data_IF_177358104045
#
_entry.id   IF_177358104045
#
_cell.length_a   1.000
_cell.length_b   1.000
_cell.length_c   1.000
_cell.angle_alpha   90.00
_cell.angle_beta   90.00
_cell.angle_gamma   90.00
#
_symmetry.space_group_name_H-M   'P 1'
#
loop_
_entity.id
_entity.type
_entity.pdbx_description
1 polymer ?
#
# COMPACT_ATOMS: atom_id res chain seq x y z
N UNK A 1 41.90 -74.36 -42.73
CA UNK A 1 41.91 -73.35 -41.74
C UNK A 1 40.43 -72.43 -42.29
N UNK A 2 39.71 -72.46 -43.36
CA UNK A 2 38.75 -71.92 -43.73
C UNK A 2 37.46 -72.33 -42.97
N UNK A 3 37.33 -74.08 -42.25
CA UNK A 3 36.16 -73.90 -41.55
C UNK A 3 35.99 -73.55 -39.91
N UNK A 4 37.25 -73.41 -39.40
CA UNK A 4 37.25 -72.63 -38.01
C UNK A 4 37.32 -71.24 -37.86
N UNK A 5 37.29 -70.28 -39.28
CA UNK A 5 36.82 -68.97 -39.60
C UNK A 5 35.74 -68.79 -39.59
N UNK A 6 35.13 -70.02 -40.57
CA UNK A 6 33.39 -69.79 -40.47
C UNK A 6 32.58 -70.10 -39.17
N UNK A 7 33.34 -70.92 -38.50
CA UNK A 7 32.74 -71.04 -36.79
C UNK A 7 33.08 -69.74 -36.50
N UNK A 8 33.62 -69.40 -36.01
CA UNK A 8 34.20 -67.96 -35.57
C UNK A 8 33.13 -66.60 -36.34
N UNK A 9 32.92 -66.64 -37.21
CA UNK A 9 32.14 -65.98 -38.19
C UNK A 9 30.63 -65.94 -37.39
N UNK A 10 29.99 -67.81 -37.75
CA UNK A 10 29.27 -67.78 -37.22
C UNK A 10 28.81 -68.07 -35.78
N UNK A 11 29.45 -67.84 -34.81
CA UNK A 11 29.74 -67.72 -33.49
C UNK A 11 29.48 -65.93 -32.81
N UNK A 12 30.18 -65.13 -34.21
CA UNK A 12 30.24 -63.89 -33.58
C UNK A 12 28.97 -63.44 -34.25
N UNK A 13 28.09 -63.78 -34.99
CA UNK A 13 26.59 -63.41 -35.76
C UNK A 13 25.81 -63.99 -34.64
N UNK A 14 26.19 -65.25 -34.03
CA UNK A 14 25.15 -65.85 -32.99
C UNK A 14 25.08 -65.20 -31.85
N UNK A 15 25.99 -64.66 -31.37
CA UNK A 15 26.45 -63.77 -29.93
C UNK A 15 25.70 -62.20 -30.32
N UNK A 16 25.28 -62.01 -31.27
CA UNK A 16 24.44 -60.93 -31.86
C UNK A 16 23.02 -60.62 -31.59
N UNK A 17 22.56 -62.20 -30.82
CA UNK A 17 21.05 -62.42 -30.32
C UNK A 17 20.79 -61.53 -29.26
N UNK A 18 20.23 -60.73 -29.49
CA UNK A 18 19.26 -59.69 -28.06
C UNK A 18 19.90 -59.41 -26.92
N UNK A 19 21.06 -58.33 -27.08
CA UNK A 19 21.06 -57.38 -26.76
C UNK A 19 20.27 -56.05 -27.11
N UNK A 20 18.97 -56.24 -26.34
CA UNK A 20 17.87 -55.43 -26.71
C UNK A 20 18.27 -54.30 -25.99
N UNK A 21 19.15 -53.29 -26.15
CA UNK A 21 18.70 -51.77 -25.35
C UNK A 21 17.60 -51.30 -25.39
N UNK A 22 17.00 -50.74 -24.74
CA UNK A 22 16.06 -49.66 -24.79
C UNK A 22 15.92 -48.64 -25.27
N UNK A 23 14.89 -48.18 -25.93
CA UNK A 23 14.80 -46.99 -26.97
C UNK A 23 14.63 -45.97 -26.51
N UNK A 24 14.64 -44.70 -27.26
CA UNK A 24 15.08 -42.96 -26.68
C UNK A 24 13.85 -42.57 -26.15
N UNK A 25 13.43 -42.69 -24.46
CA UNK A 25 12.88 -42.24 -23.66
C UNK A 25 12.27 -43.49 -22.86
N UNK A 26 13.41 -44.62 -22.89
CA UNK A 26 13.65 -45.80 -21.91
C UNK A 26 14.30 -45.72 -21.14
N UNK A 27 14.18 -47.04 -19.92
CA UNK A 27 15.49 -47.04 -18.81
C UNK A 27 15.26 -48.70 -19.01
N UNK A 28 15.93 -49.29 -18.14
CA UNK A 28 16.11 -50.72 -17.81
C UNK A 28 16.20 -50.80 -16.38
N UNK A 29 15.17 -52.28 -16.01
CA UNK A 29 14.97 -52.54 -15.03
C UNK A 29 14.86 -53.94 -14.98
N UNK A 30 15.80 -54.94 -14.59
CA UNK A 30 15.97 -56.41 -14.36
C UNK A 30 15.37 -57.17 -15.97
N UNK A 31 15.83 -56.75 -17.30
CA UNK A 31 15.74 -56.71 -18.43
C UNK A 31 14.88 -56.31 -18.95
N UNK A 32 13.88 -55.57 -18.20
CA UNK A 32 12.63 -54.89 -18.66
C UNK A 32 12.73 -53.49 -19.05
N UNK A 33 12.66 -53.20 -20.00
CA UNK A 33 12.77 -51.92 -20.68
C UNK A 33 11.37 -51.00 -20.15
N UNK A 34 11.44 -49.88 -19.55
CA UNK A 34 10.15 -48.90 -19.02
C UNK A 34 10.17 -47.31 -19.27
N UNK A 35 8.97 -46.55 -19.91
CA UNK A 35 8.77 -45.38 -20.43
C UNK A 35 9.69 -44.59 -19.23
N UNK A 36 10.27 -43.73 -19.59
CA UNK A 36 10.57 -42.37 -18.56
C UNK A 36 10.04 -41.34 -18.29
N UNK A 37 9.82 -40.39 -17.65
CA UNK A 37 9.15 -39.37 -17.63
C UNK A 37 9.56 -38.29 -18.77
N UNK A 38 8.87 -37.76 -18.72
CA UNK A 38 9.46 -36.33 -19.79
C UNK A 38 9.93 -35.13 -18.68
N UNK A 39 11.68 -35.10 -18.80
CA UNK A 39 11.62 -33.77 -18.68
C UNK A 39 11.51 -32.71 -18.89
N UNK A 40 11.00 -32.81 -19.91
CA UNK A 40 10.66 -31.52 -21.21
C UNK A 40 9.48 -30.92 -20.25
N UNK A 41 8.91 -31.66 -19.50
CA UNK A 41 7.01 -31.12 -19.12
C UNK A 41 7.62 -31.50 -17.38
N UNK A 42 8.56 -31.18 -16.94
CA UNK A 42 8.76 -31.12 -15.54
C UNK A 42 8.54 -32.12 -14.84
N UNK A 43 8.44 -33.08 -15.53
CA UNK A 43 7.97 -34.90 -15.07
C UNK A 43 8.93 -35.35 -14.11
N UNK A 44 9.44 -36.11 -13.31
CA UNK A 44 10.29 -37.01 -12.59
C UNK A 44 9.83 -38.10 -12.39
N UNK A 45 10.15 -39.79 -12.42
CA UNK A 45 9.56 -41.16 -11.75
C UNK A 45 9.55 -40.99 -10.27
N UNK A 46 8.56 -40.66 -9.79
CA UNK A 46 8.12 -41.14 -8.78
C UNK A 46 7.86 -42.34 -8.22
N UNK A 47 7.31 -43.32 -9.49
CA UNK A 47 8.05 -44.80 -8.72
C UNK A 47 8.52 -45.39 -9.99
N UNK A 48 9.34 -46.51 -9.93
CA UNK A 48 9.75 -46.89 -10.76
C UNK A 48 9.01 -48.04 -11.65
N UNK A 49 8.62 -48.59 -12.99
CA UNK A 49 8.03 -49.36 -13.23
C UNK A 49 8.02 -50.90 -12.22
N UNK A 50 7.40 -52.16 -12.65
CA UNK A 50 7.49 -53.21 -12.11
C UNK A 50 6.98 -54.24 -13.20
N UNK A 51 7.37 -55.29 -13.21
CA UNK A 51 6.78 -56.20 -14.32
C UNK A 51 5.16 -56.14 -14.70
N UNK A 52 4.15 -55.84 -13.93
CA UNK A 52 2.74 -55.13 -14.04
C UNK A 52 2.39 -54.09 -14.30
N UNK A 53 2.99 -53.39 -14.18
CA UNK A 53 2.89 -51.83 -13.24
C UNK A 53 3.97 -51.14 -14.26
N UNK A 54 3.46 -49.53 -15.17
CA UNK A 54 4.73 -49.12 -16.06
C UNK A 54 5.47 -47.46 -14.77
N UNK A 55 6.07 -47.13 -15.27
CA UNK A 55 6.47 -46.35 -14.15
C UNK A 55 5.38 -45.05 -13.91
N UNK A 56 5.21 -44.37 -12.82
CA UNK A 56 4.36 -43.41 -12.54
C UNK A 56 5.62 -42.19 -12.35
N UNK A 57 5.06 -41.52 -12.95
CA UNK A 57 5.27 -39.87 -13.31
C UNK A 57 4.37 -39.04 -11.91
N UNK A 58 5.32 -37.97 -11.98
CA UNK A 58 4.74 -36.76 -11.05
C UNK A 58 5.54 -35.34 -11.06
N UNK A 59 5.84 -34.79 -10.60
CA UNK A 59 5.93 -33.28 -10.87
C UNK A 59 7.32 -33.28 -9.81
N UNK A 60 8.41 -32.20 -10.12
CA UNK A 60 9.44 -31.98 -9.37
C UNK A 60 8.70 -30.91 -8.63
N UNK A 61 9.76 -30.68 -7.18
CA UNK A 61 9.30 -29.93 -6.24
C UNK A 61 9.13 -28.36 -6.80
N UNK A 62 7.62 -28.04 -6.50
CA UNK A 62 7.35 -26.62 -6.73
C UNK A 62 7.02 -26.56 -7.57
N UNK A 63 6.15 -27.43 -8.30
CA UNK A 63 5.40 -27.75 -9.38
C UNK A 63 3.96 -28.24 -9.41
N UNK A 64 3.25 -28.19 -9.75
CA UNK A 64 1.70 -29.02 -9.95
C UNK A 64 1.21 -29.44 -11.35
N UNK A 65 0.16 -30.60 -10.78
CA UNK A 65 0.30 -31.18 -12.19
C UNK A 65 -1.04 -30.50 -13.16
N UNK A 66 -0.85 -30.70 -14.37
CA UNK A 66 -2.30 -30.62 -14.82
C UNK A 66 -2.27 -31.98 -16.20
N UNK A 67 -3.33 -32.16 -16.34
CA UNK A 67 -3.32 -32.73 -17.52
C UNK A 67 -3.70 -34.50 -16.56
N UNK A 68 -5.30 -34.20 -16.37
CA UNK A 68 -5.61 -35.90 -16.03
C UNK A 68 -5.03 -36.42 -14.74
N UNK A 69 -5.04 -37.99 -14.66
CA UNK A 69 -4.55 -38.98 -13.50
C UNK A 69 -3.25 -39.03 -13.56
N UNK A 70 -2.30 -39.18 -14.82
CA UNK A 70 -1.24 -39.58 -15.16
C UNK A 70 -0.25 -38.41 -15.07
N UNK A 71 -0.46 -37.20 -15.09
CA UNK A 71 0.02 -35.90 -15.50
C UNK A 71 0.53 -35.78 -16.68
N UNK A 72 -0.14 -35.41 -17.53
CA UNK A 72 0.61 -34.79 -18.69
C UNK A 72 1.95 -33.72 -19.19
N UNK A 73 1.38 -32.62 -17.91
CA UNK A 73 2.63 -31.50 -17.45
C UNK A 73 2.56 -30.72 -16.54
N UNK A 74 3.70 -30.42 -16.39
CA UNK A 74 4.05 -29.95 -14.45
C UNK A 74 4.54 -28.56 -14.79
N UNK A 75 3.13 -27.39 -14.32
CA UNK A 75 3.33 -25.99 -14.05
C UNK A 75 4.08 -25.81 -12.90
N UNK A 76 4.40 -24.43 -12.88
CA UNK A 76 5.08 -23.76 -11.83
C UNK A 76 4.16 -23.22 -10.28
N UNK A 77 4.35 -23.78 -9.68
CA UNK A 77 3.67 -22.92 -8.17
C UNK A 77 3.79 -21.50 -8.53
N UNK A 78 2.56 -20.94 -8.43
CA UNK A 78 2.76 -18.95 -8.31
C UNK A 78 3.35 -18.93 -6.98
N UNK A 79 4.38 -17.56 -7.13
CA UNK A 79 4.64 -17.00 -6.27
C UNK A 79 3.95 -16.05 -5.24
N UNK A 80 3.01 -16.15 -4.45
CA UNK A 80 2.27 -15.06 -3.59
C UNK A 80 3.47 -13.73 -3.73
N UNK A 81 3.35 -12.99 -3.67
CA UNK A 81 4.17 -11.52 -4.41
C UNK A 81 3.95 -10.86 -2.62
N UNK A 82 5.07 -9.62 -2.34
CA UNK A 82 4.37 -8.61 -1.26
C UNK A 82 3.31 -7.88 -1.56
N UNK A 83 2.48 -7.63 -0.57
CA UNK A 83 1.62 -7.56 -0.36
C UNK A 83 0.12 -8.12 -0.32
N UNK A 84 0.82 -9.36 -0.06
CA UNK A 84 -0.46 -10.52 -0.61
C UNK A 84 -0.30 -11.58 0.47
N UNK A 85 -1.02 -12.41 1.17
CA UNK A 85 -0.85 -13.56 2.02
C UNK A 85 -0.98 -14.88 1.53
N UNK A 86 -0.27 -16.12 1.70
CA UNK A 86 -1.01 -17.43 0.85
C UNK A 86 -1.90 -17.82 1.90
N UNK A 87 -2.71 -18.43 1.20
CA UNK A 87 -4.26 -18.67 1.71
C UNK A 87 -4.26 -20.59 1.80
N UNK A 88 -3.36 -21.23 0.88
CA UNK A 88 -3.64 -22.35 0.66
C UNK A 88 -2.05 -22.41 -0.02
N UNK A 89 -1.01 -23.34 0.71
CA UNK A 89 0.29 -23.80 -0.20
C UNK A 89 -0.17 -24.50 -1.32
N UNK A 90 0.86 -24.58 -2.24
CA UNK A 90 0.82 -25.67 -3.82
C UNK A 90 0.73 -26.47 -3.55
N UNK A 91 -0.02 -27.79 -3.99
CA UNK A 91 0.07 -29.06 -3.85
C UNK A 91 0.93 -29.65 -5.63
N UNK A 92 0.89 -30.74 -5.29
CA UNK A 92 1.11 -31.80 -6.70
C UNK A 92 -0.34 -31.60 -7.73
N UNK A 93 -1.39 -31.24 -7.13
CA UNK A 93 -2.20 -31.22 -8.06
C UNK A 93 -3.24 -29.97 -7.68
N UNK A 94 -2.74 -28.60 -7.56
CA UNK A 94 -2.69 -27.70 -7.17
C UNK A 94 -1.80 -26.43 -7.03
N UNK A 95 -2.27 -25.46 -7.72
CA UNK A 95 -1.21 -24.05 -7.71
C UNK A 95 -1.37 -23.54 -6.06
N UNK A 96 -0.66 -23.11 -5.82
CA UNK A 96 -0.75 -22.17 -4.00
C UNK A 96 -1.87 -20.57 -4.66
N UNK A 97 -2.60 -20.62 -3.33
CA UNK A 97 -3.56 -19.83 -3.41
C UNK A 97 -3.59 -18.52 -2.65
N UNK A 98 -3.53 -17.47 -3.33
CA UNK A 98 -3.62 -16.25 -2.06
C UNK A 98 -3.84 -15.00 -2.19
N UNK A 99 -4.18 -14.27 -1.40
CA UNK A 99 -5.14 -13.12 -1.45
C UNK A 99 -4.30 -11.66 -0.99
N UNK A 100 -4.28 -10.46 -1.46
CA UNK A 100 -4.25 -9.11 -1.16
C UNK A 100 -4.52 -9.18 0.11
N UNK A 101 -3.42 -8.58 1.44
CA UNK A 101 -3.50 -8.08 2.82
C UNK A 101 -4.90 -7.10 2.88
N UNK A 102 -5.55 -7.36 3.90
CA UNK A 102 -6.64 -6.82 4.65
C UNK A 102 -6.20 -5.46 4.82
N UNK A 103 -7.27 -4.27 4.37
CA UNK A 103 -6.89 -2.91 4.89
C UNK A 103 -6.18 -2.92 6.37
N UNK A 104 -5.44 -1.67 6.20
CA UNK A 104 -4.58 -1.88 7.59
C UNK A 104 -3.36 -2.52 7.99
N UNK A 105 -3.11 -3.90 6.90
CA UNK A 105 -2.47 -4.62 7.09
C UNK A 105 -0.86 -4.67 6.24
N UNK A 106 -0.55 -5.19 6.05
CA UNK A 106 0.89 -5.25 4.82
C UNK A 106 2.04 -6.29 4.39
N UNK A 107 2.69 -7.12 4.05
CA UNK A 107 3.82 -7.82 3.69
C UNK A 107 4.20 -7.17 2.54
N UNK A 108 5.41 -7.86 3.31
CA UNK A 108 7.39 -7.44 2.43
C UNK A 108 8.19 -8.48 1.61
N UNK A 109 7.81 -9.48 2.32
CA UNK A 109 7.78 -11.12 1.56
C UNK A 109 7.22 -11.61 1.02
N UNK A 110 8.21 -12.18 -0.35
CA UNK A 110 7.24 -13.05 -0.81
C UNK A 110 6.94 -14.58 -0.38
N UNK A 111 5.49 -14.99 -0.89
CA UNK A 111 5.07 -16.55 0.43
C UNK A 111 4.81 -15.84 1.50
N UNK A 112 4.70 -14.43 1.89
CA UNK A 112 4.16 -14.19 3.35
C UNK A 112 2.67 -15.20 3.35
N UNK A 113 2.83 -15.77 4.72
CA UNK A 113 1.71 -16.82 5.50
C UNK A 113 0.93 -15.86 6.01
N UNK A 114 1.22 -14.68 6.51
CA UNK A 114 0.84 -12.99 7.13
C UNK A 114 0.93 -12.35 6.80
N UNK A 115 -0.16 -11.32 7.27
CA UNK A 115 0.05 -9.38 6.89
C UNK A 115 0.09 -9.26 8.18
N UNK A 116 1.18 -8.17 8.52
CA UNK A 116 1.63 -7.76 10.28
C UNK A 116 0.78 -6.20 9.80
N UNK A 117 -0.18 -6.50 10.73
CA UNK A 117 -0.90 -4.74 10.97
C UNK A 117 -0.15 -3.59 10.99
N UNK A 118 -0.69 -2.33 10.49
CA UNK A 118 0.41 -1.28 10.04
C UNK A 118 0.36 -0.66 11.57
N UNK A 119 1.83 -0.05 11.99
CA UNK A 119 2.10 0.25 12.73
C UNK A 119 1.19 1.54 14.16
N UNK A 120 1.33 1.42 15.19
CA UNK A 120 0.56 3.08 15.46
C UNK A 120 1.37 3.98 15.99
N UNK A 121 1.77 4.87 15.12
CA UNK A 121 2.29 6.36 15.76
C UNK A 121 2.05 6.69 16.82
N UNK A 122 0.47 6.81 17.29
CA UNK A 122 0.17 7.29 18.47
C UNK A 122 0.36 6.96 19.91
N UNK A 123 0.71 5.34 19.79
CA UNK A 123 1.52 4.40 20.97
C UNK A 123 3.08 5.23 20.75
N UNK A 124 3.61 5.38 20.00
CA UNK A 124 5.14 6.07 19.80
C UNK A 124 4.86 7.44 20.46
N UNK A 125 4.38 8.58 20.79
CA UNK A 125 4.28 9.56 20.74
C UNK A 125 4.68 10.63 19.32
N UNK A 126 4.43 9.87 18.22
CA UNK A 126 4.49 10.50 17.19
C UNK A 126 3.33 10.45 16.28
N UNK A 127 3.09 11.37 15.37
CA UNK A 127 2.29 11.66 13.91
C UNK A 127 2.62 10.86 12.87
N UNK A 128 1.02 10.16 12.53
CA UNK A 128 1.27 9.56 10.63
C UNK A 128 1.46 10.69 10.00
N UNK A 129 2.78 10.14 8.88
CA UNK A 129 3.36 11.27 8.35
C UNK A 129 2.86 11.04 6.73
N UNK A 130 2.67 9.70 6.70
CA UNK A 130 2.02 8.45 4.96
C UNK A 130 1.31 7.71 5.65
N UNK A 131 0.39 7.15 4.97
CA UNK A 131 -0.25 6.06 5.68
C UNK A 131 0.67 4.84 5.12
N UNK A 132 0.49 3.95 5.39
CA UNK A 132 0.67 2.67 5.00
C UNK A 132 -0.07 2.01 3.62
N UNK A 133 0.60 0.73 2.98
CA UNK A 133 0.21 -0.01 1.83
C UNK A 133 0.09 -1.37 2.21
N UNK A 134 -0.44 -2.33 1.00
CA UNK A 134 -0.51 -3.34 1.11
C UNK A 134 1.05 -3.81 1.33
N UNK A 135 2.10 -3.31 0.75
CA UNK A 135 4.01 -3.64 0.70
C UNK A 135 4.10 -3.21 2.25
N UNK A 136 3.80 -1.70 2.18
CA UNK A 136 4.78 -0.75 3.46
C UNK A 136 3.79 -0.58 4.64
N UNK A 137 4.80 -0.47 5.84
CA UNK A 137 4.20 0.20 6.79
C UNK A 137 3.78 1.83 6.83
N UNK A 138 2.97 2.48 7.92
CA UNK A 138 3.32 3.94 8.03
C UNK A 138 4.56 3.88 8.43
N UNK A 139 4.40 5.59 7.97
CA UNK A 139 5.57 6.70 8.23
C UNK A 139 5.49 7.35 9.19
N UNK A 140 6.14 7.23 10.68
CA UNK A 140 5.78 7.93 11.97
C UNK A 140 6.77 9.23 11.94
N UNK A 141 6.10 10.30 12.10
CA UNK A 141 7.52 11.11 12.50
C UNK A 141 7.23 11.91 13.94
N UNK A 142 7.92 13.01 14.25
CA UNK A 142 7.80 13.55 15.75
C UNK A 142 7.15 14.69 14.92
N UNK A 143 6.44 15.61 16.14
CA UNK A 143 5.42 16.55 15.84
C UNK A 143 6.54 17.94 16.43
N UNK A 144 6.84 18.46 15.35
CA UNK A 144 7.79 19.71 15.58
C UNK A 144 6.36 20.78 15.65
N UNK A 145 6.41 20.83 17.29
CA UNK A 145 5.54 21.68 17.28
C UNK A 145 6.25 23.09 18.01
N UNK A 146 8.05 23.07 18.27
CA UNK A 146 8.96 23.94 19.06
C UNK A 146 8.91 25.10 17.70
N UNK A 147 8.79 24.53 16.86
CA UNK A 147 9.15 26.19 15.91
C UNK A 147 8.24 27.45 15.53
N UNK A 148 6.84 27.19 15.61
CA UNK A 148 5.86 28.02 15.44
C UNK A 148 5.65 28.70 16.42
N UNK A 149 5.21 28.24 18.04
CA UNK A 149 5.18 28.88 19.43
C UNK A 149 6.53 29.77 19.45
N UNK A 150 7.53 29.05 19.84
CA UNK A 150 9.02 29.62 20.17
C UNK A 150 9.01 31.25 19.23
N UNK A 151 8.73 31.37 17.84
CA UNK A 151 8.38 32.07 16.74
C UNK A 151 7.60 33.79 16.91
N UNK A 152 6.26 33.17 17.62
CA UNK A 152 5.24 33.65 17.51
C UNK A 152 5.36 34.74 18.94
N UNK A 153 5.99 33.63 19.91
CA UNK A 153 6.15 34.23 21.55
C UNK A 153 7.47 35.37 20.93
N UNK A 154 8.47 34.96 20.33
CA UNK A 154 9.92 35.66 20.62
C UNK A 154 9.34 37.27 19.48
N UNK A 155 8.55 37.18 18.62
CA UNK A 155 7.98 38.37 18.00
C UNK A 155 6.89 39.41 18.63
N UNK A 156 6.62 38.61 19.58
CA UNK A 156 5.30 39.47 20.52
C UNK A 156 5.89 40.34 21.63
N UNK A 157 6.91 39.41 22.36
CA UNK A 157 8.12 39.61 23.13
C UNK A 157 9.07 40.79 22.57
N UNK A 158 9.25 40.85 21.34
CA UNK A 158 10.40 41.81 20.37
C UNK A 158 9.31 43.40 20.09
N UNK A 159 8.05 42.96 19.82
CA UNK A 159 7.02 44.17 19.56
C UNK A 159 7.00 44.61 20.74
N UNK A 160 6.44 44.00 21.84
CA UNK A 160 6.62 44.86 23.31
C UNK A 160 7.62 45.44 23.70
N UNK A 161 8.77 45.15 23.53
CA UNK A 161 10.25 45.44 23.54
C UNK A 161 10.23 46.97 23.12
N UNK A 162 10.09 47.11 21.55
CA UNK A 162 10.35 48.11 20.73
C UNK A 162 9.56 49.01 20.95
N UNK A 163 7.96 49.02 21.30
CA UNK A 163 6.82 49.31 21.74
C UNK A 163 7.16 50.14 23.56
N UNK A 164 8.06 49.75 23.95
CA UNK A 164 8.37 49.91 25.39
C UNK A 164 9.30 51.07 25.31
N UNK A 165 10.34 51.14 24.22
CA UNK A 165 11.57 51.41 24.31
C UNK A 165 11.03 53.06 23.69
N UNK A 166 9.70 52.57 22.39
CA UNK A 166 9.35 53.89 22.08
C UNK A 166 8.56 54.46 22.77
N UNK A 167 8.17 54.40 23.30
CA UNK A 167 7.39 55.39 24.47
C UNK A 167 8.38 55.37 25.90
N UNK A 168 9.59 55.02 25.94
CA UNK A 168 11.03 55.58 27.22
C UNK A 168 11.26 56.89 25.75
N UNK A 169 11.32 56.67 24.96
CA UNK A 169 12.93 57.74 24.12
C UNK A 169 11.62 58.57 23.35
N UNK A 170 9.98 58.48 23.55
CA UNK A 170 9.47 59.09 22.44
C UNK A 170 8.40 59.54 23.40
N UNK A 171 8.16 59.61 24.56
CA UNK A 171 7.61 59.37 25.69
C UNK A 171 7.12 61.01 25.73
N UNK A 172 6.53 61.96 25.02
CA UNK A 172 6.13 63.61 25.33
C UNK A 172 6.01 63.95 27.00
N UNK A 173 6.77 65.00 26.90
CA UNK A 173 6.31 65.72 28.30
C UNK A 173 5.08 65.99 28.60
N UNK A 174 4.78 65.49 29.66
CA UNK A 174 3.33 65.52 29.86
C UNK A 174 3.60 66.96 30.85
N UNK A 175 3.59 68.14 29.85
CA UNK A 175 2.73 69.61 30.26
C UNK A 175 1.11 69.35 30.63
N UNK A 176 1.14 69.29 31.74
CA UNK A 176 -0.08 69.28 32.10
C UNK A 176 -1.21 70.41 32.09
N UNK A 177 -1.27 70.59 31.26
CA UNK A 177 -2.20 72.19 30.18
C UNK A 177 -3.51 71.51 31.37
N UNK A 178 -4.36 72.73 32.43
CA UNK A 178 -5.60 72.76 33.30
C UNK A 178 -6.72 73.13 31.84
N UNK A 179 -7.88 72.58 32.08
CA UNK A 179 -9.06 72.80 31.63
C UNK A 179 -9.55 74.09 31.67
N UNK A 180 -9.42 74.99 30.44
CA UNK A 180 -10.69 76.65 30.26
C UNK A 180 -12.11 75.63 30.18
N UNK A 181 -12.61 76.52 30.83
CA UNK A 181 -14.37 75.73 31.21
C UNK A 181 -15.18 76.49 29.84
N UNK A 182 -16.25 75.94 29.78
CA UNK A 182 -17.69 76.36 28.50
C UNK A 182 -17.45 77.55 28.07
N UNK A 183 -18.27 77.81 27.01
CA UNK A 183 -19.18 79.07 26.47
C UNK A 183 -19.92 78.66 25.17
N UNK A 184 -20.94 78.96 24.99
CA UNK A 184 -21.98 78.68 23.94
C UNK A 184 -21.85 79.62 22.79
N UNK A 185 -22.50 79.21 22.00
CA UNK A 185 -23.20 80.06 21.36
C UNK A 185 -24.02 79.42 19.35
N UNK A 186 -25.09 79.95 19.27
CA UNK A 186 -25.93 79.34 18.15
C UNK A 186 -25.66 79.29 16.94
N UNK A 187 -26.52 78.04 16.15
CA UNK A 187 -27.26 77.85 15.12
C UNK A 187 -27.20 78.73 13.61
N UNK A 188 -26.81 79.16 12.42
CA UNK A 188 -27.75 79.32 11.43
C UNK A 188 -27.33 78.37 9.95
N UNK A 189 -28.37 77.65 9.71
CA UNK A 189 -28.46 77.12 8.48
C UNK A 189 -28.12 78.28 7.18
N UNK A 190 -27.76 77.05 5.72
CA UNK A 190 -28.09 77.78 5.26
C UNK A 190 -28.36 76.27 4.09
N UNK A 191 -29.13 76.11 2.95
CA UNK A 191 -30.15 75.47 2.41
C UNK A 191 -29.17 75.85 0.81
N UNK A 192 -28.81 74.70 0.07
CA UNK A 192 -29.00 74.83 -1.68
C UNK A 192 -30.07 73.16 -2.21
N UNK A 193 -30.71 73.72 -3.46
CA UNK A 193 -31.26 72.81 -3.63
C UNK A 193 -31.05 72.81 -5.23
N UNK A 194 -31.36 71.91 -6.13
CA UNK A 194 -30.96 71.62 -7.71
C UNK A 194 -31.33 70.36 -7.69
N UNK A 195 -32.52 70.49 -9.15
CA UNK A 195 -32.95 69.25 -9.14
C UNK A 195 -32.97 69.43 -11.01
N UNK A 196 -33.18 68.40 -11.70
CA UNK A 196 -34.30 66.51 -11.49
C UNK A 196 -33.29 65.45 -12.14
N UNK A 197 -33.58 64.94 -13.16
CA UNK A 197 -35.19 64.02 -13.13
C UNK A 197 -34.81 62.25 -12.77
N UNK A 198 -36.23 61.38 -12.98
CA UNK A 198 -36.40 60.60 -12.75
C UNK A 198 -36.02 59.42 -14.05
N UNK A 199 -35.86 58.29 -13.96
CA UNK A 199 -36.16 57.02 -14.90
C UNK A 199 -36.43 55.66 -14.38
N UNK A 200 -37.28 54.84 -14.61
CA UNK A 200 -37.38 53.73 -14.23
C UNK A 200 -36.90 52.31 -13.40
N UNK A 201 -37.98 51.66 -13.67
CA UNK A 201 -37.72 50.29 -12.59
C UNK A 201 -37.49 48.98 -12.07
N UNK A 202 -37.18 48.70 -10.93
CA UNK A 202 -37.96 47.31 -10.06
C UNK A 202 -37.40 46.11 -11.19
N UNK A 203 -36.93 44.80 -10.62
CA UNK A 203 -37.72 44.08 -9.42
C UNK A 203 -37.34 43.28 -8.55
N UNK A 204 -38.02 43.28 -7.28
CA UNK A 204 -37.83 42.20 -5.94
C UNK A 204 -37.15 41.47 -5.32
N UNK A 205 -36.87 42.20 -4.20
CA UNK A 205 -37.03 41.29 -2.38
C UNK A 205 -36.89 39.98 -2.83
N UNK A 206 -36.66 39.22 -1.69
CA UNK A 206 -37.20 39.70 -0.44
C UNK A 206 -36.16 39.66 0.91
N UNK A 207 -36.61 40.02 2.29
CA UNK A 207 -36.77 39.57 3.68
C UNK A 207 -35.77 39.12 4.56
N UNK A 208 -35.26 38.92 5.33
CA UNK A 208 -35.84 39.71 6.68
C UNK A 208 -34.51 39.98 7.43
N UNK A 209 -34.58 41.09 8.27
CA UNK A 209 -34.66 41.29 9.63
C UNK A 209 -34.66 39.90 10.80
N UNK A 210 -34.46 39.58 11.93
CA UNK A 210 -34.17 41.33 12.72
C UNK A 210 -33.01 41.06 13.79
N UNK A 211 -33.14 41.71 14.63
CA UNK A 211 -32.04 41.99 15.48
C UNK A 211 -31.95 41.31 16.96
N UNK A 212 -31.25 41.16 17.66
CA UNK A 212 -31.42 41.69 19.04
C UNK A 212 -32.32 41.61 19.87
N UNK A 213 -32.04 40.78 21.13
CA UNK A 213 -31.02 40.41 21.88
C UNK A 213 -31.59 39.94 23.54
N UNK A 214 -30.50 39.62 24.31
CA UNK A 214 -30.65 39.09 25.83
C UNK A 214 -31.51 39.95 27.01
N UNK A 215 -31.64 39.34 27.93
CA UNK A 215 -32.77 40.24 28.89
C UNK A 215 -33.89 40.08 28.93
N UNK A 216 -34.43 39.54 30.25
CA UNK A 216 -34.09 39.79 31.41
C UNK A 216 -35.45 39.39 32.35
N UNK A 217 -34.98 38.47 33.75
CA UNK A 217 -35.81 38.74 35.01
C UNK A 217 -36.72 38.90 35.13
N UNK A 218 -37.69 37.64 35.80
CA UNK A 218 -37.47 37.82 37.24
C UNK A 218 -38.69 36.42 37.58
N UNK A 219 -38.52 36.19 39.21
CA UNK A 219 -39.46 36.09 40.06
C UNK A 219 -40.48 35.39 40.18
N UNK A 220 -40.69 34.44 40.86
CA UNK A 220 -41.39 33.47 42.30
C UNK A 220 -43.21 33.65 41.52
N UNK A 221 -43.55 32.27 42.22
CA UNK A 221 -44.08 31.66 42.94
C UNK A 221 -43.99 30.12 43.00
#
# INVERSE_FOLDING_TARGET
MHLKRFIIILVTQLVHLDAETCEAGEYKIDNKCCPTCNAGFRLIIKQPCTDRKNTVCGCVQGYFCIGGSDCDNCWKHTVSPPGFMVLQPGTEISDTKFVACPPRTFSTAFMSLTCSPWSNCSEQGLVEKNAGTATSDVVCVKSDHRGTTGIAVGILVGIVILIGIGIVKYGIPFCRKARPAMAEAQVKQNIDYAQVPHKGPEPIHPVQETAVNCGELASNV
#
